data_IF_872265529541
#
_entry.id   IF_872265529541
#
_cell.length_a   1.000
_cell.length_b   1.000
_cell.length_c   1.000
_cell.angle_alpha   90.00
_cell.angle_beta   90.00
_cell.angle_gamma   90.00
#
_symmetry.space_group_name_H-M   'P 1'
#
loop_
_entity.id
_entity.type
_entity.pdbx_description
1 polymer ?
#
# COMPACT_ATOMS: atom_id res chain seq x y z
N UNK A 1 -6.86 -41.22 42.59
CA UNK A 1 -6.50 -41.15 40.63
C UNK A 1 -7.80 -40.63 39.94
N UNK A 2 -9.41 -40.69 40.39
CA UNK A 2 -10.45 -40.45 39.95
C UNK A 2 -10.55 -38.46 39.95
N UNK A 3 -10.14 -38.24 41.12
CA UNK A 3 -10.29 -36.76 41.48
C UNK A 3 -8.76 -36.09 40.54
N UNK A 4 -8.17 -36.73 40.89
CA UNK A 4 -7.02 -36.50 39.42
C UNK A 4 -7.09 -35.87 37.69
N UNK A 5 -8.11 -37.01 37.40
CA UNK A 5 -8.74 -36.61 36.26
C UNK A 5 -9.82 -35.81 36.31
N UNK A 6 -10.65 -35.55 37.06
CA UNK A 6 -11.45 -34.54 36.97
C UNK A 6 -10.77 -32.56 37.11
N UNK A 7 -9.48 -32.67 38.32
CA UNK A 7 -9.39 -31.84 37.96
C UNK A 7 -8.21 -31.26 36.89
N UNK A 8 -7.56 -32.36 36.10
CA UNK A 8 -7.29 -32.26 35.18
C UNK A 8 -8.12 -31.65 34.12
N UNK A 9 -9.04 -32.18 33.73
CA UNK A 9 -10.19 -32.09 32.83
C UNK A 9 -10.78 -30.26 33.30
N UNK A 10 -10.58 -29.99 34.57
CA UNK A 10 -10.80 -28.68 34.74
C UNK A 10 -10.08 -27.51 34.52
N UNK A 11 -8.79 -28.41 34.57
CA UNK A 11 -7.57 -27.13 33.88
C UNK A 11 -7.89 -26.79 32.47
N UNK A 12 -7.94 -27.80 31.60
CA UNK A 12 -8.15 -28.48 30.31
C UNK A 12 -8.82 -27.23 29.36
N UNK A 13 -9.98 -27.20 30.38
CA UNK A 13 -11.28 -26.57 30.23
C UNK A 13 -11.22 -25.06 30.19
N UNK A 14 -10.10 -24.66 31.49
CA UNK A 14 -10.28 -23.73 31.91
C UNK A 14 -9.33 -22.64 30.68
N UNK A 15 -8.32 -23.56 30.11
CA UNK A 15 -7.39 -23.36 29.11
C UNK A 15 -8.09 -22.96 27.96
N UNK A 16 -8.60 -23.70 27.42
CA UNK A 16 -9.20 -23.52 26.43
C UNK A 16 -10.35 -22.51 26.32
N UNK A 17 -11.17 -22.37 27.38
CA UNK A 17 -11.77 -20.81 27.59
C UNK A 17 -11.06 -19.46 28.10
N UNK A 18 -9.89 -19.74 28.05
CA UNK A 18 -8.97 -18.55 28.41
C UNK A 18 -8.42 -18.35 26.69
N UNK A 19 -7.67 -19.19 26.00
CA UNK A 19 -7.85 -19.25 24.67
C UNK A 19 -8.17 -18.52 23.78
N UNK A 20 -9.95 -19.11 23.90
CA UNK A 20 -11.27 -19.04 23.51
C UNK A 20 -11.52 -17.21 23.61
N UNK A 21 -11.37 -16.62 25.05
CA UNK A 21 -11.24 -15.30 25.43
C UNK A 21 -10.63 -14.71 24.96
N UNK A 22 -9.41 -15.10 24.99
CA UNK A 22 -8.32 -13.91 24.62
C UNK A 22 -8.45 -14.03 22.51
N UNK A 23 -8.87 -15.13 22.04
CA UNK A 23 -9.42 -15.84 20.66
C UNK A 23 -10.68 -14.41 20.47
N UNK A 24 -11.61 -14.31 21.18
CA UNK A 24 -12.67 -13.70 21.08
C UNK A 24 -12.43 -12.41 20.96
N UNK A 25 -11.73 -11.72 22.97
CA UNK A 25 -11.37 -10.22 22.37
C UNK A 25 -10.27 -9.83 21.28
N UNK A 26 -9.35 -10.31 20.48
CA UNK A 26 -8.82 -10.29 19.90
C UNK A 26 -8.92 -10.09 18.82
N UNK A 27 -10.16 -10.71 18.24
CA UNK A 27 -11.33 -10.86 17.24
C UNK A 27 -12.53 -9.57 17.40
N UNK A 28 -12.73 -9.55 18.44
CA UNK A 28 -13.63 -8.96 18.46
C UNK A 28 -13.19 -7.58 19.38
N UNK A 29 -12.00 -7.07 19.23
CA UNK A 29 -11.61 -5.47 19.01
C UNK A 29 -12.10 -5.75 17.50
N UNK A 30 -13.38 -5.38 17.21
CA UNK A 30 -13.31 -4.35 16.47
C UNK A 30 -12.41 -3.32 16.22
N UNK A 31 -11.87 -2.92 15.33
CA UNK A 31 -11.62 -1.10 15.42
C UNK A 31 -12.95 -0.49 15.81
N UNK A 32 -13.09 -0.17 16.89
CA UNK A 32 -14.30 0.78 17.21
C UNK A 32 -15.07 1.59 16.55
N UNK A 33 -15.96 1.35 15.25
CA UNK A 33 -16.31 2.58 14.64
C UNK A 33 -16.84 3.40 15.88
N UNK A 34 -16.64 3.80 16.41
CA UNK A 34 -17.00 5.51 17.29
C UNK A 34 -17.40 5.95 16.36
N UNK A 35 -18.55 6.53 16.58
CA UNK A 35 -18.94 8.06 15.72
C UNK A 35 -18.58 8.98 15.76
N UNK A 36 -16.92 8.93 16.05
CA UNK A 36 -16.12 10.23 17.06
C UNK A 36 -14.87 9.76 16.94
N UNK A 37 -14.58 8.81 16.04
CA UNK A 37 -12.96 8.26 15.69
C UNK A 37 -12.56 9.47 14.33
N UNK A 38 -11.55 10.02 14.82
CA UNK A 38 -10.96 10.61 13.85
C UNK A 38 -10.50 10.00 12.53
N UNK A 39 -10.99 10.44 11.51
CA UNK A 39 -11.33 10.19 10.05
C UNK A 39 -9.27 9.87 9.35
N UNK A 40 -8.90 10.70 10.39
CA UNK A 40 -7.15 10.91 10.37
C UNK A 40 -6.54 10.53 11.34
N UNK A 41 -5.22 9.68 11.28
CA UNK A 41 -5.09 9.02 12.45
C UNK A 41 -3.13 9.22 11.90
N UNK A 42 -2.43 9.96 12.84
CA UNK A 42 -0.79 10.17 12.44
C UNK A 42 -0.14 8.66 14.03
N UNK A 43 0.90 7.95 12.90
CA UNK A 43 0.81 7.30 14.49
C UNK A 43 2.20 7.95 15.04
N UNK A 44 2.57 7.28 15.88
CA UNK A 44 3.46 7.73 16.57
C UNK A 44 4.97 7.11 15.98
N UNK A 45 5.81 7.48 16.83
CA UNK A 45 7.54 6.83 16.36
C UNK A 45 7.00 5.43 16.81
N UNK A 46 6.68 5.01 18.12
CA UNK A 46 6.72 4.28 18.65
C UNK A 46 5.85 2.55 17.45
N UNK A 47 4.62 3.52 17.75
CA UNK A 47 3.44 2.52 16.66
C UNK A 47 4.10 2.39 15.16
N UNK A 48 5.34 2.81 14.81
CA UNK A 48 5.86 2.79 13.62
C UNK A 48 7.15 1.50 13.54
N UNK A 49 7.63 1.99 14.77
CA UNK A 49 9.26 1.02 14.37
C UNK A 49 8.10 -0.28 15.29
N UNK A 50 7.22 -0.45 15.66
CA UNK A 50 6.62 -1.72 16.57
C UNK A 50 5.57 -2.40 15.06
N UNK A 51 5.37 -1.89 14.37
CA UNK A 51 4.60 -2.12 12.89
C UNK A 51 5.82 -2.43 12.18
N UNK A 52 7.08 -1.93 11.95
CA UNK A 52 8.28 -2.36 10.94
C UNK A 52 8.47 -3.08 11.31
N UNK A 53 9.27 -3.48 13.10
CA UNK A 53 9.93 -4.46 13.19
C UNK A 53 9.11 -5.75 13.45
N UNK A 54 7.65 -5.78 13.65
CA UNK A 54 7.19 -6.64 13.72
C UNK A 54 6.64 -7.71 12.40
N UNK A 55 6.87 -6.83 11.25
CA UNK A 55 6.61 -7.13 10.01
C UNK A 55 5.36 -8.02 10.05
N UNK A 56 4.21 -7.32 10.01
CA UNK A 56 3.48 -8.36 10.47
C UNK A 56 2.49 -8.47 9.09
N UNK A 57 2.58 -8.01 7.64
CA UNK A 57 2.03 -8.25 6.81
C UNK A 57 2.99 -9.28 5.89
N UNK A 58 4.33 -9.27 6.17
CA UNK A 58 5.37 -9.75 5.67
C UNK A 58 6.09 -10.00 4.43
N UNK A 59 5.85 -8.46 4.68
CA UNK A 59 6.80 -7.78 3.33
C UNK A 59 8.57 -7.94 3.51
N UNK A 60 8.91 -7.51 4.55
CA UNK A 60 10.36 -7.69 4.54
C UNK A 60 10.64 -9.31 4.69
N UNK A 61 9.84 -10.42 5.15
CA UNK A 61 9.87 -11.86 5.16
C UNK A 61 9.90 -12.10 3.68
N UNK A 62 9.78 -11.55 2.66
CA UNK A 62 9.07 -12.36 1.59
C UNK A 62 10.10 -11.33 0.30
N UNK A 63 10.79 -9.97 0.47
CA UNK A 63 11.83 -10.05 0.02
C UNK A 63 13.05 -11.14 -0.60
N UNK A 64 13.94 -11.11 -1.73
CA UNK A 64 14.44 -12.16 -2.27
C UNK A 64 15.44 -11.75 -2.43
N UNK A 65 16.67 -12.42 -2.43
CA UNK A 65 18.38 -11.86 -2.29
C UNK A 65 18.37 -10.77 -3.45
N UNK A 66 17.73 -10.64 -4.59
CA UNK A 66 17.95 -9.56 -5.54
C UNK A 66 17.54 -7.84 -4.81
N UNK A 67 16.41 -8.41 -4.02
CA UNK A 67 15.77 -7.04 -3.26
C UNK A 67 16.35 -6.52 -1.81
N UNK A 68 17.08 -7.50 -1.38
CA UNK A 68 17.91 -7.08 -0.31
C UNK A 68 19.55 -6.12 -0.69
N UNK A 69 19.79 -6.82 -2.02
CA UNK A 69 21.13 -5.94 -2.76
C UNK A 69 20.66 -5.00 -2.93
N UNK A 70 19.29 -5.19 -4.02
CA UNK A 70 18.67 -3.68 -4.48
C UNK A 70 19.05 -2.49 -3.19
N UNK A 71 18.38 -2.86 -2.04
CA UNK A 71 18.55 -2.18 -0.61
C UNK A 71 19.60 -2.26 -0.20
N UNK A 72 20.82 -2.14 -0.35
CA UNK A 72 22.08 -2.11 -0.32
C UNK A 72 22.40 -3.02 1.67
N UNK A 73 21.37 -4.29 2.06
CA UNK A 73 21.92 -5.03 3.13
C UNK A 73 21.94 -6.30 2.45
N UNK A 74 22.40 -6.89 3.78
CA UNK A 74 23.04 -8.64 3.51
C UNK A 74 21.87 -9.26 4.08
N UNK A 75 21.10 -8.95 4.61
CA UNK A 75 19.81 -9.70 5.70
C UNK A 75 18.80 -9.22 5.35
N UNK A 76 17.69 -9.75 6.13
CA UNK A 76 15.96 -9.26 6.13
C UNK A 76 16.31 -8.83 7.53
N UNK A 77 16.65 -9.25 8.55
CA UNK A 77 17.12 -8.61 9.73
C UNK A 77 17.70 -7.24 9.98
N UNK A 78 19.26 -6.90 9.19
CA UNK A 78 19.50 -5.91 8.68
C UNK A 78 18.78 -5.01 8.05
N UNK A 79 17.70 -5.17 7.20
CA UNK A 79 16.80 -4.40 6.82
C UNK A 79 15.83 -3.30 7.40
N UNK A 80 15.36 -4.75 8.64
CA UNK A 80 13.99 -4.60 9.30
C UNK A 80 14.83 -3.35 10.56
N UNK A 81 16.21 -3.69 10.46
CA UNK A 81 16.92 -2.59 11.84
C UNK A 81 16.98 -0.84 11.46
N UNK A 82 17.57 -0.86 9.87
CA UNK A 82 17.29 -0.06 9.25
C UNK A 82 15.96 0.82 9.52
N UNK A 83 15.08 0.41 8.36
CA UNK A 83 14.35 0.55 7.89
C UNK A 83 12.77 1.49 9.96
N UNK A 84 13.09 0.58 10.35
CA UNK A 84 12.48 0.94 12.06
C UNK A 84 13.60 2.22 12.27
N UNK A 85 14.57 2.27 12.60
CA UNK A 85 15.26 3.37 12.71
C UNK A 85 14.76 4.93 12.02
N UNK A 86 14.79 4.76 10.98
CA UNK A 86 14.26 5.98 9.69
C UNK A 86 12.60 6.39 10.56
N UNK A 87 11.96 5.30 11.07
CA UNK A 87 10.62 6.01 11.80
C UNK A 87 11.29 7.53 12.74
N UNK A 88 9.74 8.64 11.89
CA UNK A 88 10.36 9.76 13.01
C UNK A 88 8.91 10.16 13.44
N UNK A 89 8.43 11.69 14.00
CA UNK A 89 7.95 12.05 14.32
C UNK A 89 7.05 13.66 13.32
N UNK A 90 6.23 13.39 13.50
CA UNK A 90 4.90 14.77 12.69
C UNK A 90 5.11 15.45 13.39
N UNK A 91 5.46 16.97 13.37
CA UNK A 91 5.31 18.13 13.09
C UNK A 91 4.19 18.72 13.62
N UNK A 92 3.83 20.16 14.40
CA UNK A 92 2.37 20.92 13.92
C UNK A 92 2.32 21.14 12.77
N UNK A 93 3.11 21.79 11.79
CA UNK A 93 3.09 22.11 10.74
C UNK A 93 2.99 20.85 9.71
N UNK A 94 3.36 19.56 9.78
CA UNK A 94 3.29 18.86 9.33
C UNK A 94 1.97 18.19 8.98
N UNK A 95 1.13 18.44 10.18
CA UNK A 95 -0.19 17.76 10.86
C UNK A 95 -1.50 18.65 10.04
N UNK A 96 -0.93 20.51 10.31
CA UNK A 96 -1.72 21.59 9.54
C UNK A 96 -1.64 20.99 7.71
N UNK A 97 -0.51 21.01 7.36
CA UNK A 97 -0.45 20.71 5.68
C UNK A 97 -1.37 19.22 5.93
N UNK A 98 -0.70 17.90 5.99
CA UNK A 98 -1.87 16.98 5.71
C UNK A 98 -2.99 17.40 6.04
N UNK A 99 -3.19 17.47 6.77
CA UNK A 99 -5.08 17.49 7.23
C UNK A 99 -5.56 18.24 6.01
N UNK A 100 -5.35 19.87 5.80
CA UNK A 100 -6.13 20.25 4.81
C UNK A 100 -5.64 19.14 3.18
N UNK A 101 -4.64 18.57 3.10
CA UNK A 101 -3.97 17.77 1.76
C UNK A 101 -5.35 16.76 1.66
N UNK A 102 -5.23 15.91 2.95
CA UNK A 102 -6.16 15.00 3.06
C UNK A 102 -7.70 15.23 2.86
N UNK A 103 -8.67 16.36 3.53
CA UNK A 103 -9.62 16.64 3.39
C UNK A 103 -9.63 16.79 2.40
N UNK A 104 -9.04 17.28 1.43
CA UNK A 104 -9.12 17.93 0.16
C UNK A 104 -8.95 16.75 -0.49
N UNK A 105 -8.37 15.66 -0.82
CA UNK A 105 -8.29 14.39 -1.44
C UNK A 105 -9.90 13.88 -1.26
N UNK A 106 -10.08 13.51 -0.05
CA UNK A 106 -11.49 13.12 0.28
C UNK A 106 -12.40 13.86 -0.54
N UNK A 107 -12.30 15.11 -0.16
CA UNK A 107 -13.57 16.16 -0.98
C UNK A 107 -13.62 16.02 -2.39
N UNK A 108 -12.26 15.48 -3.42
CA UNK A 108 -12.35 15.70 -4.70
C UNK A 108 -12.74 13.76 -4.74
N UNK A 109 -12.46 12.85 -4.27
CA UNK A 109 -12.66 11.70 -4.50
C UNK A 109 -14.39 11.90 -4.07
N UNK A 110 -15.05 12.37 -3.59
CA UNK A 110 -16.61 12.12 -3.02
C UNK A 110 -17.26 12.69 -4.54
N UNK A 111 -16.56 13.80 -5.16
CA UNK A 111 -17.04 15.20 -6.33
C UNK A 111 -17.10 14.37 -7.32
N UNK A 112 -16.20 13.42 -7.56
CA UNK A 112 -15.96 13.28 -8.78
C UNK A 112 -17.15 12.44 -9.55
N UNK A 113 -17.22 13.17 -10.92
CA UNK A 113 -18.38 12.68 -11.81
C UNK A 113 -17.79 11.37 -13.05
N UNK A 114 -18.52 10.63 -12.57
CA UNK A 114 -18.31 9.12 -12.82
C UNK A 114 -18.21 8.98 -14.42
N UNK A 115 -19.35 9.65 -14.84
CA UNK A 115 -19.90 9.64 -16.23
C UNK A 115 -18.74 10.29 -17.21
N UNK A 116 -17.94 11.55 -16.38
CA UNK A 116 -17.09 12.55 -16.99
C UNK A 116 -15.69 11.36 -17.68
N UNK A 117 -15.43 10.69 -16.45
CA UNK A 117 -14.36 9.98 -16.43
C UNK A 117 -14.66 8.13 -17.24
N UNK A 118 -15.27 7.93 -17.31
CA UNK A 118 -15.64 6.75 -18.76
C UNK A 118 -16.03 7.25 -19.65
N UNK A 119 -16.30 8.67 -20.04
CA UNK A 119 -16.30 9.24 -21.39
C UNK A 119 -14.77 9.03 -21.99
N UNK A 120 -13.31 8.99 -21.48
CA UNK A 120 -12.18 8.14 -21.76
C UNK A 120 -11.90 6.74 -21.79
N UNK A 121 -11.53 6.54 -23.09
CA UNK A 121 -11.38 5.31 -23.40
C UNK A 121 -10.41 4.39 -22.69
N UNK A 122 -9.30 4.67 -22.09
CA UNK A 122 -8.98 4.22 -21.31
C UNK A 122 -9.14 4.65 -19.42
N UNK A 123 -10.12 5.02 -19.00
CA UNK A 123 -10.28 5.01 -18.28
C UNK A 123 -12.04 4.33 -17.76
N UNK A 124 -12.67 3.30 -19.01
CA UNK A 124 -13.43 3.00 -18.87
C UNK A 124 -13.71 1.61 -17.96
N UNK A 125 -13.00 1.00 -17.41
CA UNK A 125 -12.85 0.67 -15.96
C UNK A 125 -13.00 1.35 -14.34
N UNK A 126 -13.32 2.47 -14.36
CA UNK A 126 -13.25 3.38 -13.45
C UNK A 126 -14.72 3.48 -12.98
N UNK A 127 -15.82 3.07 -13.66
CA UNK A 127 -17.60 2.97 -13.38
C UNK A 127 -17.42 2.43 -12.77
N UNK A 128 -16.61 0.83 -12.04
CA UNK A 128 -16.87 -0.19 -11.15
C UNK A 128 -15.72 -0.13 -10.00
N UNK A 129 -15.57 1.50 -9.95
CA UNK A 129 -14.67 1.89 -8.68
C UNK A 129 -16.03 2.64 -7.74
N UNK A 130 -16.00 2.70 -6.25
CA UNK A 130 -16.69 3.31 -5.93
C UNK A 130 -16.01 4.46 -4.98
N UNK A 131 -15.94 5.47 -5.44
CA UNK A 131 -14.75 6.46 -5.01
C UNK A 131 -15.56 7.15 -3.74
N UNK A 132 -16.39 7.31 -3.62
CA UNK A 132 -16.77 7.44 -1.72
C UNK A 132 -16.47 6.69 -1.28
N UNK A 133 -16.24 4.80 -1.16
CA UNK A 133 -16.04 3.95 -0.37
C UNK A 133 -14.36 4.36 -0.45
N UNK A 134 -13.58 4.91 -1.19
CA UNK A 134 -12.29 5.43 -1.17
C UNK A 134 -11.95 6.79 -0.34
N UNK A 135 -13.16 7.52 -0.52
CA UNK A 135 -12.76 8.78 0.13
C UNK A 135 -12.89 8.34 2.17
N UNK A 136 -13.82 7.70 2.20
CA UNK A 136 -14.43 6.68 3.49
C UNK A 136 -13.61 6.10 4.20
N UNK A 137 -12.42 5.50 3.61
CA UNK A 137 -10.97 4.63 4.11
C UNK A 137 -10.31 6.00 5.08
N UNK A 138 -10.09 5.42 6.45
CA UNK A 138 -9.41 6.19 7.64
C UNK A 138 -8.19 6.30 6.88
N UNK A 139 -7.47 7.84 7.04
CA UNK A 139 -6.17 7.63 6.89
C UNK A 139 -5.36 7.17 8.41
N UNK A 140 -4.31 6.70 7.63
CA UNK A 140 -3.52 6.09 8.68
C UNK A 140 -1.90 6.58 8.44
N UNK A 141 -1.42 7.74 8.97
CA UNK A 141 -0.27 8.11 7.90
C UNK A 141 1.04 7.66 9.02
N UNK A 142 2.31 7.25 8.36
CA UNK A 142 3.64 7.29 9.28
C UNK A 142 4.71 7.80 8.37
N UNK A 143 5.63 8.64 9.02
CA UNK A 143 6.49 9.32 8.70
C UNK A 143 7.90 8.78 8.51
N UNK A 144 8.73 8.70 7.73
CA UNK A 144 10.16 7.94 7.91
C UNK A 144 10.88 9.23 7.40
N UNK A 145 12.56 9.58 7.92
CA UNK A 145 13.27 9.89 7.59
C UNK A 145 13.92 9.93 6.01
N UNK A 146 14.18 11.33 5.88
CA UNK A 146 15.20 11.13 4.30
C UNK A 146 16.70 11.94 4.51
N UNK A 147 17.30 11.26 6.06
CA UNK A 147 18.45 11.77 6.15
C UNK A 147 19.44 10.21 6.76
N UNK A 148 20.47 10.73 6.80
CA UNK A 148 21.74 9.59 6.83
C UNK A 148 21.49 8.23 6.37
N UNK A 149 21.35 8.09 4.38
CA UNK A 149 21.64 7.86 3.73
C UNK A 149 21.04 6.03 3.69
N UNK A 150 20.11 6.10 4.51
CA UNK A 150 18.93 4.83 4.36
C UNK A 150 17.72 5.16 4.45
N UNK A 151 17.30 5.69 3.26
CA UNK A 151 15.83 6.01 3.09
C UNK A 151 15.21 4.77 2.60
N UNK A 152 13.98 4.57 3.50
CA UNK A 152 13.20 3.60 3.35
C UNK A 152 12.51 3.31 1.99
N UNK A 153 12.03 2.42 0.95
CA UNK A 153 12.26 1.80 -0.32
C UNK A 153 12.58 3.76 -1.33
N UNK A 154 14.01 3.84 -0.76
CA UNK A 154 14.68 5.13 -1.18
C UNK A 154 13.64 6.52 -1.02
N UNK A 155 12.76 6.57 -0.09
CA UNK A 155 11.81 7.79 -0.03
C UNK A 155 10.61 7.64 -0.79
N UNK A 156 10.45 6.55 -1.30
CA UNK A 156 9.37 6.67 -1.90
C UNK A 156 7.97 6.53 -0.99
N UNK A 157 6.83 7.34 -1.59
CA UNK A 157 6.06 6.84 -0.60
C UNK A 157 5.20 5.58 -0.90
N UNK A 158 4.59 4.65 -0.33
CA UNK A 158 3.92 3.34 -0.29
C UNK A 158 3.28 3.08 0.74
N UNK A 159 2.35 1.98 0.77
CA UNK A 159 1.68 1.32 1.52
C UNK A 159 1.87 0.04 2.06
N UNK A 160 1.45 -0.26 3.62
CA UNK A 160 1.88 -1.54 3.71
C UNK A 160 0.31 -2.02 4.77
N UNK A 161 -0.02 -2.62 4.92
CA UNK A 161 -1.66 -2.64 5.37
C UNK A 161 -2.41 -1.61 4.77
N UNK A 162 -2.25 -0.68 5.56
CA UNK A 162 -3.41 0.71 5.86
C UNK A 162 -2.92 1.47 6.17
N UNK A 163 -1.35 1.46 6.11
CA UNK A 163 -0.85 2.52 6.37
C UNK A 163 -0.37 3.31 5.40
N UNK A 164 0.20 4.79 5.30
CA UNK A 164 0.74 5.32 4.07
C UNK A 164 1.86 5.89 4.64
N UNK A 165 2.84 5.13 4.19
CA UNK A 165 4.06 5.47 4.95
C UNK A 165 4.76 6.86 3.81
N UNK A 166 4.96 8.36 4.64
CA UNK A 166 5.75 9.00 3.37
C UNK A 166 7.04 9.30 4.27
N UNK A 167 8.25 9.56 3.37
CA UNK A 167 9.20 10.45 3.78
C UNK A 167 9.10 12.08 4.32
N UNK A 168 9.62 12.11 4.80
CA UNK A 168 10.31 13.50 4.95
C UNK A 168 9.94 14.35 3.77
N UNK A 169 10.65 14.47 2.75
CA UNK A 169 10.65 14.48 1.68
C UNK A 169 9.51 15.33 0.60
N UNK A 170 8.14 14.70 1.06
CA UNK A 170 7.24 14.96 0.55
C UNK A 170 6.49 15.46 1.16
N UNK A 171 7.12 16.28 2.39
CA UNK A 171 6.68 17.71 3.11
C UNK A 171 6.87 18.82 2.26
N UNK A 172 7.82 18.67 1.70
CA UNK A 172 8.54 20.02 0.24
C UNK A 172 7.75 19.83 -0.70
N UNK A 173 6.90 19.11 -1.09
CA UNK A 173 5.94 19.27 -2.51
C UNK A 173 5.13 20.23 -2.19
N UNK A 174 4.75 20.45 -3.47
CA UNK A 174 3.33 21.40 -3.85
C UNK A 174 1.62 20.75 -3.11
N UNK A 175 0.99 21.62 -2.52
CA UNK A 175 0.02 20.35 -2.11
C UNK A 175 -1.06 20.34 -2.71
N UNK A 176 -1.07 20.44 -4.24
CA UNK A 176 -1.24 20.19 -5.26
C UNK A 176 -0.63 18.37 -5.39
N UNK A 177 0.53 18.36 -5.59
CA UNK A 177 1.16 16.98 -5.70
C UNK A 177 0.92 16.12 -4.36
N UNK A 178 1.21 16.69 -3.24
CA UNK A 178 0.61 15.96 -2.31
C UNK A 178 -0.64 15.58 -2.21
N UNK A 179 -2.18 16.03 -2.66
CA UNK A 179 -3.08 15.36 -2.36
C UNK A 179 -2.78 14.43 -3.73
N UNK A 180 -2.28 14.61 -4.86
CA UNK A 180 -2.64 13.46 -5.64
C UNK A 180 -1.53 12.60 -5.36
N UNK A 181 -0.65 12.61 -4.63
CA UNK A 181 0.03 11.62 -3.97
C UNK A 181 -1.14 10.57 -2.90
N UNK A 182 -1.08 11.51 -1.92
CA UNK A 182 -2.16 10.63 -1.13
C UNK A 182 -3.33 10.29 -1.89
N UNK A 183 -4.09 10.39 -2.96
CA UNK A 183 -5.23 9.74 -3.62
C UNK A 183 -4.32 8.45 -3.81
N UNK A 184 -3.11 8.32 -5.05
CA UNK A 184 -2.60 7.29 -5.11
C UNK A 184 -2.18 5.85 -4.32
N UNK A 185 -1.75 6.63 -3.12
CA UNK A 185 -1.53 5.82 -1.69
C UNK A 185 -2.87 5.03 -1.38
N UNK A 186 -4.33 6.19 -1.55
CA UNK A 186 -5.94 5.75 -0.90
C UNK A 186 -6.34 4.58 -1.75
N UNK A 187 -5.53 4.98 -3.11
CA UNK A 187 -6.25 3.71 -4.37
C UNK A 187 -5.03 2.45 -3.53
N UNK A 188 -4.51 2.22 -3.46
CA UNK A 188 -3.62 0.93 -3.40
C UNK A 188 -4.53 0.50 -1.63
N UNK A 189 -4.61 1.03 -0.43
CA UNK A 189 -5.46 0.66 0.26
C UNK A 189 -6.67 -0.14 0.03
N UNK A 190 -7.39 0.56 -0.65
CA UNK A 190 -9.11 0.50 -1.50
C UNK A 190 -8.86 -0.71 -2.46
N UNK A 191 -7.63 -1.04 -3.16
CA UNK A 191 -7.48 -2.23 -3.83
C UNK A 191 -7.38 -3.41 -2.92
N UNK A 192 -6.78 -3.16 -1.83
CA UNK A 192 -6.38 -4.39 -0.71
C UNK A 192 -7.27 -4.61 0.07
N UNK A 193 -8.39 -4.03 0.32
CA UNK A 193 -9.76 -3.98 0.68
C UNK A 193 -10.94 -4.72 -0.15
N UNK A 194 -10.64 -4.79 -1.64
CA UNK A 194 -11.37 -5.30 -2.50
C UNK A 194 -10.99 -6.13 -3.82
N UNK A 195 -10.16 -6.72 -3.32
CA UNK A 195 -9.27 -7.61 -4.04
C UNK A 195 -10.06 -8.80 -5.06
N UNK A 196 -11.64 -9.53 -4.84
CA UNK A 196 -11.96 -10.22 -5.06
C UNK A 196 -13.22 -9.00 -6.38
N UNK A 197 -12.96 -7.61 -6.03
CA UNK A 197 -13.52 -7.02 -7.20
C UNK A 197 -12.52 -6.32 -8.15
N UNK A 198 -11.75 -6.11 -7.66
CA UNK A 198 -10.06 -5.81 -8.60
C UNK A 198 -9.87 -6.58 -9.62
N UNK A 199 -9.89 -7.79 -8.76
CA UNK A 199 -9.97 -9.56 -9.94
C UNK A 199 -10.86 -9.50 -11.91
N UNK A 200 -12.17 -8.89 -10.93
CA UNK A 200 -12.98 -8.05 -12.03
C UNK A 200 -12.82 -7.03 -13.18
N UNK A 201 -12.46 -6.27 -12.24
CA UNK A 201 -11.90 -4.76 -13.26
C UNK A 201 -10.51 -5.05 -13.73
N UNK A 202 -9.74 -5.97 -13.29
CA UNK A 202 -8.37 -6.42 -14.06
C UNK A 202 -8.76 -6.63 -15.13
N UNK A 203 -9.95 -8.14 -15.37
CA UNK A 203 -10.31 -8.49 -16.64
C UNK A 203 -10.73 -8.08 -17.35
N UNK A 204 -11.23 -6.73 -17.25
CA UNK A 204 -12.03 -5.73 -18.04
C UNK A 204 -11.62 -4.85 -18.28
N UNK A 205 -10.32 -4.90 -17.74
CA UNK A 205 -8.90 -3.68 -18.37
C UNK A 205 -8.26 -4.70 -19.40
N UNK A 206 -8.42 -6.10 -19.68
CA UNK A 206 -7.72 -6.83 -20.69
C UNK A 206 -6.98 -7.37 -19.98
N UNK A 207 -6.47 -7.83 -18.86
CA UNK A 207 -5.69 -8.47 -18.13
C UNK A 207 -6.42 -9.79 -17.35
N UNK A 208 -4.83 -10.85 -17.60
CA UNK A 208 -5.40 -11.92 -16.33
C UNK A 208 -4.04 -12.31 -15.71
N UNK A 209 -4.36 -12.92 -14.33
CA UNK A 209 -3.35 -13.29 -13.70
C UNK A 209 -2.79 -14.50 -14.52
N UNK A 210 -1.20 -14.09 -14.71
CA UNK A 210 -0.48 -15.53 -15.08
C UNK A 210 -0.24 -16.38 -14.16
N UNK A 211 -1.27 -18.11 -14.18
CA UNK A 211 -0.95 -19.51 -13.03
C UNK A 211 -0.01 -20.15 -13.80
N UNK A 212 0.53 -19.85 -14.97
CA UNK A 212 1.08 -21.08 -15.56
C UNK A 212 2.71 -20.70 -14.86
N UNK A 213 3.43 -20.78 -13.88
CA UNK A 213 4.58 -21.40 -13.55
C UNK A 213 5.46 -21.40 -14.85
N UNK A 214 4.91 -22.02 -16.32
CA UNK A 214 5.70 -22.22 -17.23
C UNK A 214 6.31 -20.94 -18.41
N UNK A 215 5.00 -20.02 -18.18
CA UNK A 215 5.37 -18.39 -19.03
C UNK A 215 6.34 -17.46 -18.27
N UNK A 216 6.61 -18.03 -17.34
CA UNK A 216 8.25 -16.86 -16.56
C UNK A 216 8.98 -17.95 -16.13
N UNK A 217 10.44 -17.83 -17.05
CA UNK A 217 11.49 -18.87 -16.82
C UNK A 217 12.12 -18.40 -15.08
N UNK A 218 12.13 -19.60 -13.94
CA UNK A 218 12.63 -19.49 -13.44
C UNK A 218 13.35 -18.16 -13.12
N UNK A 219 14.88 -17.89 -14.22
CA UNK A 219 15.67 -17.29 -14.67
C UNK A 219 15.09 -15.55 -14.83
N UNK A 220 14.03 -15.32 -14.80
CA UNK A 220 13.30 -14.26 -14.83
C UNK A 220 12.52 -14.10 -13.44
N UNK A 221 11.82 -14.71 -12.92
CA UNK A 221 11.44 -14.70 -11.78
C UNK A 221 12.43 -14.23 -10.54
N UNK A 222 13.96 -14.52 -10.82
CA UNK A 222 14.58 -13.75 -9.56
C UNK A 222 15.07 -12.47 -9.55
N UNK A 223 14.47 -12.00 -10.61
CA UNK A 223 14.54 -10.66 -11.08
C UNK A 223 13.23 -9.85 -10.85
N UNK A 224 12.59 -10.18 -10.23
CA UNK A 224 10.73 -9.49 -10.26
C UNK A 224 11.20 -8.41 -8.93
N UNK A 225 10.93 -7.09 -8.77
CA UNK A 225 11.38 -6.39 -8.01
C UNK A 225 10.13 -6.23 -7.12
N UNK A 226 10.58 -6.48 -5.76
CA UNK A 226 9.19 -6.26 -4.78
C UNK A 226 8.58 -5.01 -4.64
N UNK A 227 7.24 -4.95 -4.59
CA UNK A 227 6.61 -3.26 -4.52
C UNK A 227 5.74 -3.55 -3.12
N UNK A 228 5.62 -2.99 -1.88
CA UNK A 228 4.77 -3.18 -1.01
C UNK A 228 2.97 -2.66 -1.60
N UNK A 229 3.03 -1.89 -2.31
CA UNK A 229 1.79 -1.76 -2.79
C UNK A 229 0.83 -2.55 -3.84
N UNK A 230 1.16 -3.60 -4.31
CA UNK A 230 0.71 -4.42 -5.22
C UNK A 230 0.39 -5.72 -4.53
N UNK A 231 0.12 -6.64 -5.23
CA UNK A 231 0.07 -8.29 -4.71
C UNK A 231 0.84 -9.29 -5.36
N UNK A 232 0.72 -9.67 -5.04
CA UNK A 232 1.99 -10.71 -5.15
C UNK A 232 1.74 -11.60 -6.50
N UNK A 233 0.92 -11.59 -7.63
CA UNK A 233 0.64 -12.04 -8.60
C UNK A 233 0.64 -11.00 -9.45
N UNK A 234 0.97 -12.35 -10.86
CA UNK A 234 1.71 -11.79 -11.81
C UNK A 234 0.75 -11.52 -13.38
N UNK A 235 0.42 -10.22 -13.68
CA UNK A 235 -0.83 -10.33 -14.47
C UNK A 235 -0.48 -10.36 -16.01
N UNK A 236 -1.06 -10.89 -17.24
CA UNK A 236 -0.68 -10.91 -18.66
C UNK A 236 -1.40 -10.15 -19.40
N UNK A 237 -1.10 -9.19 -19.99
CA UNK A 237 -1.99 -8.74 -20.89
C UNK A 237 -2.82 -9.49 -22.09
N UNK A 238 -4.09 -9.76 -22.28
CA UNK A 238 -4.58 -11.12 -22.54
C UNK A 238 -4.71 -10.38 -24.51
N UNK A 239 -4.35 -9.28 -24.80
CA UNK A 239 -4.13 -9.14 -26.24
C UNK A 239 -2.77 -9.46 -26.74
N UNK A 240 -1.93 -9.01 -26.30
CA UNK A 240 -0.47 -8.82 -27.05
C UNK A 240 0.40 -9.99 -25.84
N UNK A 241 -0.12 -10.66 -25.12
CA UNK A 241 1.05 -11.94 -24.37
C UNK A 241 1.78 -11.27 -23.31
N UNK A 242 1.79 -9.75 -22.88
CA UNK A 242 2.85 -9.04 -22.54
C UNK A 242 2.59 -9.33 -20.52
N UNK A 243 3.52 -10.06 -20.10
CA UNK A 243 3.57 -9.57 -18.58
C UNK A 243 3.20 -8.08 -17.98
N UNK A 244 2.64 -7.70 -17.35
CA UNK A 244 2.54 -6.54 -16.20
C UNK A 244 4.25 -6.85 -15.17
N UNK A 245 4.94 -7.01 -15.30
CA UNK A 245 6.03 -7.17 -14.31
C UNK A 245 7.21 -5.65 -15.00
N UNK A 246 8.12 -5.45 -12.96
CA UNK A 246 9.42 -4.44 -12.95
C UNK A 246 10.39 -5.77 -12.82
N UNK A 247 11.50 -5.47 -13.39
CA UNK A 247 12.61 -6.49 -13.40
C UNK A 247 13.37 -5.33 -13.28
N UNK A 248 14.67 -5.90 -12.47
CA UNK A 248 16.15 -5.53 -12.18
C UNK A 248 16.79 -5.76 -13.40
N UNK A 249 17.65 -4.40 -13.97
CA UNK A 249 18.22 -4.71 -14.76
C UNK A 249 19.98 -5.55 -14.89
N UNK A 250 19.99 -5.95 -13.26
CA UNK A 250 20.91 -6.97 -13.71
C UNK A 250 21.08 -7.38 -11.98
N UNK A 251 21.79 -9.01 -11.77
CA UNK A 251 22.07 -9.34 -10.27
C UNK A 251 22.45 -8.61 -9.35
N UNK A 252 22.89 -7.22 -9.59
CA UNK A 252 23.51 -6.32 -8.92
C UNK A 252 23.29 -4.86 -8.83
N UNK A 253 21.98 -4.77 -9.18
CA UNK A 253 21.00 -3.38 -8.88
C UNK A 253 21.59 -2.69 -8.21
N UNK A 254 21.88 -1.75 -8.81
CA UNK A 254 22.70 -0.19 -7.83
C UNK A 254 21.67 0.41 -6.48
N UNK A 255 20.29 0.49 -7.14
CA UNK A 255 18.93 0.53 -6.06
C UNK A 255 18.01 0.20 -6.24
N UNK A 256 16.57 0.40 -5.43
CA UNK A 256 15.39 -0.22 -6.00
C UNK A 256 14.95 0.05 -7.12
N UNK A 257 15.16 0.71 -7.74
CA UNK A 257 15.24 1.68 -9.06
C UNK A 257 16.01 1.80 -10.10
N UNK A 258 16.88 0.90 -10.35
CA UNK A 258 17.86 -0.09 -11.36
C UNK A 258 16.85 -0.95 -11.62
N UNK A 259 15.75 -0.67 -12.63
CA UNK A 259 15.41 -1.72 -13.08
C UNK A 259 15.19 -1.29 -14.96
N UNK A 260 14.69 -2.29 -15.64
CA UNK A 260 14.45 -2.23 -17.10
C UNK A 260 13.58 -1.27 -17.78
N UNK A 261 12.26 -1.35 -17.16
CA UNK A 261 11.07 -0.49 -17.61
C UNK A 261 10.76 0.77 -16.37
N UNK A 262 11.10 2.15 -16.99
CA UNK A 262 11.41 3.12 -16.20
C UNK A 262 9.71 3.54 -16.43
N UNK A 263 8.55 3.05 -16.70
CA UNK A 263 7.18 3.31 -16.01
C UNK A 263 6.33 2.48 -15.48
N UNK A 264 6.37 2.75 -14.00
CA UNK A 264 6.07 2.11 -12.87
C UNK A 264 4.58 1.81 -12.83
N UNK A 265 3.85 2.51 -14.11
CA UNK A 265 2.29 2.03 -14.17
C UNK A 265 2.42 0.49 -14.81
N UNK A 266 3.15 0.38 -15.50
CA UNK A 266 3.54 -1.09 -16.31
C UNK A 266 3.96 -2.32 -15.13
N UNK A 267 4.43 -2.08 -14.26
CA UNK A 267 4.65 -3.05 -13.10
C UNK A 267 3.62 -3.99 -12.82
N UNK A 268 2.53 -3.22 -12.76
CA UNK A 268 1.56 -4.07 -12.40
C UNK A 268 0.20 -3.23 -12.26
N UNK A 269 -1.51 -3.91 -12.61
CA UNK A 269 -2.47 -3.33 -12.69
C UNK A 269 -3.10 -2.28 -11.84
N UNK A 270 -2.24 -2.65 -10.26
CA UNK A 270 -2.77 -2.02 -9.31
C UNK A 270 -1.77 -0.65 -9.18
N UNK A 271 -0.98 -1.00 -9.66
CA UNK A 271 -0.09 0.53 -10.05
C UNK A 271 -0.28 1.30 -11.37
N UNK A 272 -1.08 1.14 -12.24
CA UNK A 272 -1.75 1.56 -13.32
C UNK A 272 -2.80 2.08 -12.75
N UNK A 273 -3.99 1.76 -12.41
CA UNK A 273 -4.97 2.05 -11.83
C UNK A 273 -4.92 3.33 -10.45
N UNK A 274 -3.71 3.31 -9.72
CA UNK A 274 -3.43 4.00 -8.62
C UNK A 274 -2.51 5.42 -9.57
N UNK A 275 -2.18 5.57 -10.60
CA UNK A 275 -1.35 6.64 -11.54
C UNK A 275 -2.51 6.94 -12.05
N UNK A 276 -3.33 6.50 -13.31
CA UNK A 276 -4.32 6.77 -14.10
C UNK A 276 -5.91 7.19 -12.84
N UNK A 277 -5.92 6.95 -12.32
CA UNK A 277 -7.16 8.09 -11.53
C UNK A 277 -6.29 8.75 -10.68
N UNK A 278 -5.04 8.80 -10.22
CA UNK A 278 -4.75 10.38 -9.04
C UNK A 278 -3.97 10.88 -9.97
N UNK A 279 -3.63 10.74 -11.21
CA UNK A 279 -3.70 11.76 -12.65
C UNK A 279 -4.99 12.50 -13.43
N UNK A 280 -5.95 11.75 -13.09
CA UNK A 280 -6.94 12.03 -13.32
C UNK A 280 -7.68 13.00 -12.84
N UNK A 281 -7.85 12.56 -11.28
CA UNK A 281 -8.17 13.35 -10.57
C UNK A 281 -7.87 14.77 -10.54
N UNK A 282 -6.18 14.78 -10.40
CA UNK A 282 -5.73 15.72 -10.75
C UNK A 282 -5.89 17.45 -11.36
N UNK A 283 -5.65 16.17 -12.35
CA UNK A 283 -6.06 16.97 -13.99
C UNK A 283 -7.24 17.88 -13.84
N UNK A 284 -8.40 17.47 -13.75
CA UNK A 284 -9.79 18.02 -13.51
C UNK A 284 -9.40 18.77 -12.49
N UNK A 285 -8.92 18.70 -10.97
CA UNK A 285 -8.74 19.59 -9.90
C UNK A 285 -8.32 21.22 -10.38
N UNK A 286 -6.85 20.67 -11.28
CA UNK A 286 -6.19 22.06 -12.01
C UNK A 286 -6.97 22.69 -12.78
N UNK A 287 -7.92 21.86 -13.63
CA UNK A 287 -8.88 22.63 -14.52
C UNK A 287 -9.91 24.05 -14.02
N UNK A 288 -10.24 22.84 -13.38
CA UNK A 288 -11.35 24.14 -12.66
C UNK A 288 -10.96 25.27 -11.89
N UNK A 289 -9.95 24.87 -10.93
CA UNK A 289 -8.89 25.90 -10.06
C UNK A 289 -8.58 27.26 -11.06
N UNK A 290 -8.33 26.69 -12.17
CA UNK A 290 -7.60 28.00 -13.25
C UNK A 290 -8.96 28.70 -13.77
N UNK A 291 -10.04 27.64 -14.33
CA UNK A 291 -11.53 28.85 -14.52
C UNK A 291 -11.83 29.57 -13.83
N UNK A 292 -11.40 29.68 -12.42
CA UNK A 292 -12.04 30.39 -11.32
C UNK A 292 -11.34 31.68 -11.31
N UNK A 293 -10.08 31.87 -12.20
CA UNK A 293 -9.71 33.05 -11.84
C UNK A 293 -9.70 33.77 -13.45
#
# INVERSE_FOLDING_TARGET
MIYYYILSLLIITLVILAIYYIYTVYTSVPFKNGKNEEHLYYMSYEETVRFLESDEDRYVANLSPIDLYARKVSSKEEYINIIKGEATHFNKGDKLMLDKCTKKADELLRNININTISSESNLDYSKYLNYKDIANIKWVLAITRNDNGGKYEDGLSHTRKHIIFLSQDVLNYSEDEIIKLLIHEKIHIYQRYNEASFKTIIYNMGYAESTDSQEISQDKLKYVRSNPDVNNKIYKNLHTGELMICLYSSDKPKNINDIIIENYAMEHPYEKIAYEISEHIYNIHKIEKYRKI
#
